data_IF_710284444757
#
_entry.id   IF_710284444757
#
_cell.length_a   1.000
_cell.length_b   1.000
_cell.length_c   1.000
_cell.angle_alpha   90.00
_cell.angle_beta   90.00
_cell.angle_gamma   90.00
#
_symmetry.space_group_name_H-M   'P 1'
#
loop_
_entity.id
_entity.type
_entity.pdbx_description
1 polymer ?
#
# COMPACT_ATOMS: atom_id res chain seq x y z
N UNK A 1 46.79 26.08 15.42
CA UNK A 1 45.58 25.34 14.82
C UNK A 1 45.59 23.72 15.35
N UNK A 2 44.23 23.41 15.58
CA UNK A 2 43.98 21.92 15.82
C UNK A 2 42.81 21.83 16.51
N UNK A 3 41.34 22.51 15.32
CA UNK A 3 40.08 21.82 15.98
C UNK A 3 39.82 20.71 15.64
N UNK A 4 39.53 19.76 16.54
CA UNK A 4 38.93 18.67 16.03
C UNK A 4 37.85 18.39 16.30
N UNK A 5 37.10 18.51 14.85
CA UNK A 5 35.67 18.73 14.79
C UNK A 5 34.97 17.13 15.38
N UNK A 6 33.97 16.93 16.40
CA UNK A 6 33.42 15.65 16.41
C UNK A 6 32.15 16.01 15.62
N UNK A 7 32.50 15.02 14.87
CA UNK A 7 31.70 14.93 13.67
C UNK A 7 31.18 13.27 13.18
N UNK A 8 30.96 12.65 13.95
CA UNK A 8 30.23 10.95 13.34
C UNK A 8 29.13 10.66 14.13
N UNK A 9 27.66 11.17 14.06
CA UNK A 9 26.84 10.77 14.99
C UNK A 9 25.42 11.09 13.87
N UNK A 10 26.05 11.74 12.80
CA UNK A 10 24.96 12.31 11.29
C UNK A 10 24.28 11.16 10.34
N UNK A 11 25.69 10.22 9.64
CA UNK A 11 25.47 9.39 8.69
C UNK A 11 24.67 8.36 9.23
N UNK A 12 24.73 7.17 10.41
CA UNK A 12 24.46 6.71 11.50
C UNK A 12 22.74 6.71 11.70
N UNK A 13 22.47 7.64 11.95
CA UNK A 13 21.23 7.74 12.41
C UNK A 13 20.28 7.68 11.26
N UNK A 14 20.98 8.52 10.01
CA UNK A 14 20.12 8.60 8.60
C UNK A 14 19.68 6.64 7.94
N UNK A 15 20.33 5.64 8.20
CA UNK A 15 20.86 4.47 7.64
C UNK A 15 19.67 3.70 8.69
N UNK A 16 19.26 4.29 10.10
CA UNK A 16 17.95 3.51 11.35
C UNK A 16 16.75 3.87 10.55
N UNK A 17 16.89 5.54 9.61
CA UNK A 17 15.53 5.77 9.51
C UNK A 17 14.70 5.26 7.99
N UNK A 18 16.21 5.05 7.50
CA UNK A 18 15.60 4.38 5.90
C UNK A 18 14.07 3.43 5.88
N UNK A 19 14.60 2.06 6.88
CA UNK A 19 13.44 1.17 6.60
C UNK A 19 12.19 1.18 7.21
N UNK A 20 12.40 2.25 7.77
CA UNK A 20 10.80 3.30 8.42
C UNK A 20 10.23 3.35 7.38
N UNK A 21 10.60 4.40 6.54
CA UNK A 21 10.03 4.73 5.35
C UNK A 21 9.93 3.87 4.28
N UNK A 22 9.85 3.06 3.98
CA UNK A 22 9.79 1.81 3.49
C UNK A 22 8.28 0.93 3.65
N UNK A 23 8.66 1.09 5.25
CA UNK A 23 7.08 0.66 6.25
C UNK A 23 5.63 1.68 5.83
N UNK A 24 6.20 2.60 5.82
CA UNK A 24 5.21 4.17 5.56
C UNK A 24 4.29 4.17 4.39
N UNK A 25 5.05 3.70 2.90
CA UNK A 25 4.63 3.82 1.78
C UNK A 25 3.58 2.88 1.39
N UNK A 26 3.42 1.43 2.35
CA UNK A 26 2.18 0.97 2.28
C UNK A 26 2.71 -0.11 0.99
N UNK A 27 3.33 -0.40 0.40
CA UNK A 27 3.91 -1.30 -0.69
C UNK A 27 4.70 -2.40 0.25
N UNK A 28 3.93 -3.64 -0.39
CA UNK A 28 4.50 -5.43 0.29
C UNK A 28 4.81 -5.80 -1.21
N UNK A 29 6.18 -6.34 -0.98
CA UNK A 29 7.13 -7.33 -2.14
C UNK A 29 5.95 -8.31 -2.43
N UNK A 30 5.72 -8.49 -3.73
CA UNK A 30 4.63 -9.24 -4.05
C UNK A 30 5.18 -10.36 -4.51
N UNK A 31 6.31 -10.05 -4.83
CA UNK A 31 7.37 -11.06 -5.93
C UNK A 31 7.94 -12.76 -4.28
N UNK A 32 7.59 -12.26 -3.49
CA UNK A 32 7.72 -12.91 -2.04
C UNK A 32 7.25 -13.09 -1.19
N UNK A 33 5.84 -13.39 -1.19
CA UNK A 33 4.82 -13.38 -0.12
C UNK A 33 4.68 -14.64 0.84
N UNK A 34 5.04 -14.63 2.00
CA UNK A 34 5.33 -15.54 2.63
C UNK A 34 4.36 -16.49 3.39
N UNK A 35 3.54 -17.45 3.03
CA UNK A 35 2.55 -17.87 3.86
C UNK A 35 2.67 -19.33 3.93
N UNK A 36 2.57 -19.88 5.75
CA UNK A 36 2.49 -21.05 5.97
C UNK A 36 3.48 -21.73 5.19
N UNK A 37 5.00 -21.06 5.24
CA UNK A 37 6.39 -21.55 5.29
C UNK A 37 7.07 -21.76 3.47
N UNK A 38 5.42 -21.31 2.61
CA UNK A 38 5.54 -20.82 1.39
C UNK A 38 5.92 -19.77 0.81
N UNK A 39 6.38 -19.67 -0.33
CA UNK A 39 6.61 -18.63 -1.21
C UNK A 39 6.24 -18.35 -2.55
N UNK A 40 4.90 -17.14 -2.09
CA UNK A 40 4.26 -17.36 -3.60
C UNK A 40 4.10 -16.03 -4.45
N UNK A 41 4.27 -16.10 -5.40
CA UNK A 41 5.00 -15.19 -6.19
C UNK A 41 3.31 -14.15 -7.08
N UNK A 42 2.71 -13.29 -6.23
CA UNK A 42 1.61 -12.62 -6.46
C UNK A 42 1.90 -11.27 -7.40
N UNK A 43 2.89 -11.28 -7.89
CA UNK A 43 3.29 -9.91 -8.88
C UNK A 43 2.53 -9.71 -10.01
N UNK A 44 2.03 -11.06 -10.30
CA UNK A 44 1.13 -11.19 -11.54
C UNK A 44 -0.77 -10.27 -11.48
N UNK A 45 -0.93 -10.20 -9.74
CA UNK A 45 -1.85 -9.86 -9.39
C UNK A 45 -1.56 -8.19 -8.98
N UNK A 46 -0.54 -7.38 -9.20
CA UNK A 46 -0.11 -6.14 -8.93
C UNK A 46 -0.85 -4.88 -10.22
N UNK A 47 -1.69 -4.42 -9.22
CA UNK A 47 -2.71 -3.37 -9.99
C UNK A 47 -3.86 -3.51 -9.16
N UNK A 48 -4.68 -2.59 -9.97
CA UNK A 48 -6.55 -2.81 -9.32
C UNK A 48 -7.39 -3.56 -10.25
N UNK A 49 -7.85 -4.38 -8.87
CA UNK A 49 -8.83 -5.35 -9.45
C UNK A 49 -10.27 -5.47 -8.51
N UNK A 50 -11.16 -5.10 -9.99
CA UNK A 50 -12.77 -5.48 -9.18
C UNK A 50 -13.41 -5.89 -9.39
N UNK A 51 -14.60 -6.65 -8.39
CA UNK A 51 -15.16 -7.92 -7.96
C UNK A 51 -16.62 -7.19 -7.87
N UNK A 52 -17.61 -7.53 -8.48
CA UNK A 52 -19.01 -7.37 -7.67
C UNK A 52 -19.29 -8.21 -6.43
N UNK A 53 -20.24 -7.71 -5.62
CA UNK A 53 -20.34 -9.19 -4.81
C UNK A 53 -22.09 -8.50 -4.44
N UNK A 54 -23.17 -9.54 -4.48
CA UNK A 54 -24.13 -9.35 -4.86
C UNK A 54 -25.18 -10.07 -3.38
N UNK A 55 -25.88 -9.21 -3.08
CA UNK A 55 -26.56 -9.53 -1.89
C UNK A 55 -27.91 -9.61 -1.45
N UNK A 56 -28.58 -10.55 -2.10
CA UNK A 56 -30.29 -10.31 -2.04
C UNK A 56 -30.66 -9.74 -0.79
N UNK A 57 -31.50 -8.04 -1.19
CA UNK A 57 -32.20 -7.86 0.21
C UNK A 57 -34.00 -7.54 -0.52
N UNK A 58 -34.70 -8.49 -0.30
CA UNK A 58 -35.77 -8.32 -0.96
C UNK A 58 -36.37 -7.14 -0.46
N UNK A 59 -37.21 -6.59 -1.84
CA UNK A 59 -37.87 -6.82 -2.85
C UNK A 59 -36.63 -6.50 -4.03
N UNK A 60 -35.01 -6.02 -3.75
CA UNK A 60 -33.93 -5.61 -4.45
C UNK A 60 -32.71 -6.41 -3.92
N UNK A 61 -31.73 -6.43 -5.11
CA UNK A 61 -30.53 -6.99 -4.85
C UNK A 61 -29.51 -5.75 -4.51
N UNK A 62 -28.67 -5.87 -3.60
CA UNK A 62 -27.38 -5.02 -2.93
C UNK A 62 -26.43 -5.55 -3.85
N UNK A 63 -25.90 -4.74 -4.66
CA UNK A 63 -24.48 -4.50 -5.62
C UNK A 63 -23.41 -3.67 -4.83
N UNK A 64 -22.50 -4.25 -4.71
CA UNK A 64 -21.42 -3.72 -4.26
C UNK A 64 -19.65 -4.19 -5.09
N UNK A 65 -19.92 -3.40 -5.49
CA UNK A 65 -18.25 -3.49 -6.07
C UNK A 65 -17.08 -3.24 -5.34
N UNK A 66 -16.08 -3.89 -5.39
CA UNK A 66 -14.93 -3.50 -4.32
C UNK A 66 -13.55 -3.69 -5.56
N UNK A 67 -12.74 -2.74 -5.15
CA UNK A 67 -11.42 -3.18 -6.04
C UNK A 67 -10.55 -3.08 -5.28
N UNK A 68 -9.62 -3.50 -5.32
CA UNK A 68 -8.32 -4.54 -4.29
C UNK A 68 -6.98 -4.13 -5.33
N UNK A 69 -5.97 -3.31 -4.56
CA UNK A 69 -4.84 -3.49 -4.67
C UNK A 69 -4.01 -4.46 -3.75
N UNK A 70 -2.95 -5.44 -4.32
CA UNK A 70 -2.58 -6.50 -3.11
C UNK A 70 -1.16 -5.89 -2.96
N UNK A 71 -0.66 -5.28 -4.05
CA UNK A 71 0.64 -5.10 -3.87
C UNK A 71 1.19 -3.71 -3.46
N UNK A 72 0.34 -2.65 -3.80
CA UNK A 72 0.48 -1.59 -3.39
C UNK A 72 -1.23 -0.78 -3.34
N UNK A 73 -1.12 0.41 -2.45
CA UNK A 73 -2.41 1.44 -2.20
C UNK A 73 -3.22 1.53 -3.62
N UNK A 74 -4.14 1.95 -3.15
CA UNK A 74 -5.10 2.07 -4.50
C UNK A 74 -4.61 3.84 -4.56
N UNK A 75 -4.79 3.97 -5.91
CA UNK A 75 -4.97 5.39 -6.40
C UNK A 75 -6.13 6.14 -6.72
N UNK A 76 -6.14 6.78 -5.82
CA UNK A 76 -7.63 8.07 -5.79
C UNK A 76 -8.30 8.40 -7.91
N UNK A 77 -9.53 8.10 -7.68
CA UNK A 77 -10.06 7.63 -9.22
C UNK A 77 -10.19 9.33 -9.27
N UNK A 78 -9.39 9.52 -10.32
CA UNK A 78 -9.57 11.22 -11.00
C UNK A 78 -10.65 11.96 -11.42
N UNK A 79 -11.76 10.51 -11.95
CA UNK A 79 -13.26 11.33 -12.11
C UNK A 79 -14.30 11.24 -10.93
N UNK A 80 -13.72 10.96 -10.08
CA UNK A 80 -14.11 11.68 -8.74
C UNK A 80 -13.73 12.83 -8.13
N UNK A 81 -14.81 13.44 -7.45
CA UNK A 81 -14.24 15.27 -7.47
C UNK A 81 -13.56 15.07 -5.89
N UNK A 82 -12.71 16.05 -5.45
CA UNK A 82 -11.96 15.54 -4.42
C UNK A 82 -12.49 15.52 -2.94
N UNK A 83 -13.38 16.03 -3.12
CA UNK A 83 -13.93 16.28 -1.35
C UNK A 83 -14.91 14.75 -1.32
N UNK A 84 -14.84 14.16 -2.37
CA UNK A 84 -15.92 12.76 -2.56
C UNK A 84 -15.31 11.26 -2.41
N UNK A 85 -13.56 12.26 -3.13
CA UNK A 85 -13.13 10.63 -2.72
C UNK A 85 -12.94 10.01 -1.43
N UNK A 86 -12.51 8.77 -1.54
CA UNK A 86 -12.17 8.04 0.42
C UNK A 86 -10.98 8.42 0.67
N UNK A 87 -10.81 8.80 1.84
CA UNK A 87 -9.47 9.26 1.94
C UNK A 87 -8.45 7.98 1.68
N UNK A 88 -6.93 8.88 1.59
CA UNK A 88 -6.11 8.32 0.81
C UNK A 88 -5.21 7.18 1.93
N UNK A 89 -4.74 6.20 1.39
CA UNK A 89 -4.63 5.15 0.52
C UNK A 89 -5.78 4.53 0.12
N UNK A 90 -7.64 5.01 -0.35
CA UNK A 90 -7.99 4.17 -0.50
C UNK A 90 -9.25 5.09 -1.91
N UNK A 91 -9.93 3.74 -2.61
CA UNK A 91 -10.77 4.36 -3.54
C UNK A 91 -12.39 3.87 -3.30
#
# INVERSE_FOLDING_TARGET
>A
MHIHARGAAMPTLMSLLFPLYAAALGTIDCSKMLADKHNFDLSALDGPHSVMHSVEQPPSWLNTTYTINICRPLVPDSNVKKEERCPGPTR
#
